data_IF_387920356960
#
_entry.id   IF_387920356960
#
_cell.length_a   1.000
_cell.length_b   1.000
_cell.length_c   1.000
_cell.angle_alpha   90.00
_cell.angle_beta   90.00
_cell.angle_gamma   90.00
#
_symmetry.space_group_name_H-M   'P 1'
#
loop_
_entity.id
_entity.type
_entity.pdbx_description
1 polymer ?
#
# COMPACT_ATOMS: atom_id res chain seq x y z
N UNK A 1 -10.42 20.81 -27.17
CA UNK A 1 -11.35 21.13 -25.52
C UNK A 1 -11.07 19.58 -25.44
N UNK A 2 -10.11 19.59 -24.83
CA UNK A 2 -10.13 18.07 -24.13
C UNK A 2 -11.19 18.07 -22.63
N UNK A 3 -12.11 17.58 -22.70
CA UNK A 3 -12.40 16.82 -21.92
C UNK A 3 -11.86 16.66 -20.30
N UNK A 4 -11.89 17.45 -19.24
CA UNK A 4 -11.01 17.14 -17.93
C UNK A 4 -11.81 16.63 -17.35
N UNK A 5 -11.22 14.94 -17.58
CA UNK A 5 -11.87 13.98 -16.75
C UNK A 5 -11.57 14.22 -15.52
N UNK A 6 -11.78 14.39 -14.63
CA UNK A 6 -12.26 14.34 -13.09
C UNK A 6 -11.41 13.33 -12.84
N UNK A 7 -10.06 13.51 -12.20
CA UNK A 7 -8.98 12.45 -11.28
C UNK A 7 -9.82 12.06 -10.76
N UNK A 8 -9.55 10.26 -10.86
CA UNK A 8 -10.21 8.99 -10.35
C UNK A 8 -9.44 7.94 -9.95
N UNK A 9 -10.24 6.95 -9.63
CA UNK A 9 -9.75 5.47 -9.64
C UNK A 9 -9.82 4.93 -11.14
N UNK A 10 -8.85 4.10 -11.42
CA UNK A 10 -8.80 3.53 -13.09
C UNK A 10 -7.96 1.85 -12.34
N UNK A 11 -8.83 1.24 -13.10
CA UNK A 11 -8.67 -0.08 -12.95
C UNK A 11 -7.35 -0.22 -14.40
N UNK A 12 -6.00 -0.75 -13.75
CA UNK A 12 -5.14 -1.05 -14.86
C UNK A 12 -4.88 -2.86 -14.85
N UNK A 13 -5.04 -3.51 -13.85
CA UNK A 13 -5.06 -4.67 -14.51
C UNK A 13 -6.76 -5.37 -13.43
N UNK A 14 -6.53 -6.21 -14.91
CA UNK A 14 -7.94 -6.88 -14.55
C UNK A 14 -8.11 -8.26 -14.23
N UNK A 15 -8.83 -9.33 -13.54
CA UNK A 15 -8.83 -10.86 -13.74
C UNK A 15 -9.77 -11.05 -14.00
N UNK A 16 -10.26 -12.09 -15.68
CA UNK A 16 -10.93 -12.21 -16.65
C UNK A 16 -12.21 -13.35 -15.67
N UNK A 17 -13.12 -13.91 -15.71
CA UNK A 17 -14.04 -14.42 -15.39
C UNK A 17 -13.19 -15.99 -15.90
N UNK A 18 -12.09 -16.44 -16.76
CA UNK A 18 -10.73 -17.45 -17.18
C UNK A 18 -10.14 -17.46 -15.81
N UNK A 19 -9.88 -16.89 -15.11
CA UNK A 19 -8.93 -16.64 -14.42
C UNK A 19 -7.71 -16.00 -15.14
N UNK A 20 -7.56 -15.06 -15.84
CA UNK A 20 -6.62 -14.47 -16.69
C UNK A 20 -6.29 -13.26 -16.14
N UNK A 21 -5.00 -12.95 -15.83
CA UNK A 21 -4.88 -11.34 -15.59
C UNK A 21 -4.64 -10.77 -17.09
N UNK A 22 -5.17 -9.64 -17.01
CA UNK A 22 -5.14 -8.58 -18.64
C UNK A 22 -4.25 -7.56 -17.76
N UNK A 23 -3.54 -6.54 -18.51
CA UNK A 23 -3.34 -5.20 -18.60
C UNK A 23 -4.07 -4.64 -19.41
N UNK A 24 -4.15 -3.72 -18.61
CA UNK A 24 -5.23 -2.36 -19.74
C UNK A 24 -3.61 -1.50 -19.65
N UNK A 25 -2.86 -1.96 -20.82
CA UNK A 25 -1.91 -1.05 -21.56
C UNK A 25 -2.46 0.36 -21.84
N UNK A 26 -3.62 0.80 -21.99
CA UNK A 26 -3.70 2.34 -22.69
C UNK A 26 -4.34 2.86 -21.19
N UNK A 27 -4.82 2.53 -20.73
CA UNK A 27 -4.99 3.30 -19.27
C UNK A 27 -3.49 3.27 -18.15
N UNK A 28 -3.02 2.52 -18.36
CA UNK A 28 -1.56 2.47 -17.52
C UNK A 28 -1.02 2.95 -18.17
N UNK A 29 -0.78 3.63 -19.54
CA UNK A 29 0.12 4.28 -20.48
C UNK A 29 -0.71 6.27 -20.19
N UNK A 30 -1.80 6.18 -20.35
CA UNK A 30 -2.49 7.69 -19.75
C UNK A 30 -1.92 8.06 -18.61
N UNK A 31 -1.95 7.32 -17.27
CA UNK A 31 -1.37 7.40 -16.02
C UNK A 31 0.40 7.97 -16.03
N UNK A 32 0.93 7.08 -16.28
CA UNK A 32 2.33 7.45 -16.05
C UNK A 32 2.97 8.10 -17.22
N UNK A 33 1.81 8.07 -18.54
CA UNK A 33 2.93 9.24 -19.32
C UNK A 33 1.64 10.85 -19.11
N UNK A 34 1.28 10.59 -18.26
CA UNK A 34 1.13 12.28 -17.84
C UNK A 34 2.00 12.69 -17.75
N UNK A 35 1.76 14.50 -18.66
CA UNK A 35 2.66 15.37 -18.53
C UNK A 35 3.40 16.15 -17.38
N UNK A 36 3.14 15.71 -16.33
CA UNK A 36 3.32 16.21 -15.14
C UNK A 36 4.54 15.27 -14.56
N UNK A 37 4.37 14.03 -14.85
CA UNK A 37 5.35 12.98 -14.27
C UNK A 37 6.64 12.28 -15.80
N UNK A 38 6.26 12.83 -16.56
CA UNK A 38 7.00 12.18 -17.38
C UNK A 38 8.48 12.77 -17.33
N UNK A 39 9.80 12.14 -17.55
CA UNK A 39 10.78 12.43 -17.14
C UNK A 39 11.32 12.85 -15.79
N UNK A 40 10.56 12.75 -14.75
CA UNK A 40 10.74 12.72 -12.94
C UNK A 40 10.75 11.24 -12.65
N UNK A 41 11.57 10.85 -11.65
CA UNK A 41 11.86 9.52 -10.40
C UNK A 41 10.24 10.06 -9.99
N UNK A 42 10.03 8.69 -9.92
CA UNK A 42 8.89 8.47 -9.30
C UNK A 42 8.83 7.41 -7.91
N UNK A 43 7.71 7.77 -7.01
CA UNK A 43 7.31 6.98 -5.94
C UNK A 43 5.89 6.14 -6.74
N UNK A 44 6.17 4.84 -6.43
CA UNK A 44 4.36 4.00 -5.91
C UNK A 44 4.39 4.06 -4.71
N UNK A 45 3.17 4.37 -3.89
CA UNK A 45 2.57 3.72 -3.01
C UNK A 45 1.37 2.81 -2.86
N UNK A 46 1.77 2.10 -2.45
CA UNK A 46 0.08 0.60 -2.73
C UNK A 46 -0.10 0.11 -0.98
N UNK A 47 -1.21 0.00 -1.14
CA UNK A 47 -1.66 -0.55 0.02
C UNK A 47 -2.53 -1.96 -0.43
N UNK A 48 -1.97 -3.22 0.28
CA UNK A 48 -2.03 -4.89 -0.07
C UNK A 48 -2.52 -5.44 1.05
N UNK A 49 -3.35 -6.42 1.13
CA UNK A 49 -3.33 -7.24 1.85
C UNK A 49 -5.19 -7.59 2.45
N UNK A 50 -5.61 -8.65 3.36
CA UNK A 50 -6.98 -9.10 3.15
C UNK A 50 -7.76 -8.31 2.25
N UNK A 51 -9.24 -8.58 2.30
CA UNK A 51 -10.42 -7.90 1.21
C UNK A 51 -11.30 -7.91 2.43
N UNK A 52 -12.06 -6.63 2.26
CA UNK A 52 -12.69 -5.83 2.98
C UNK A 52 -12.71 -5.06 4.75
N UNK A 53 -10.76 -4.75 4.27
CA UNK A 53 -9.73 -4.68 5.76
C UNK A 53 -9.83 -2.82 5.41
N UNK A 54 -10.49 -2.24 5.04
CA UNK A 54 -10.63 -0.38 5.04
C UNK A 54 -9.06 -0.46 4.31
N UNK A 55 -8.71 -1.12 3.03
CA UNK A 55 -7.39 -0.53 2.33
C UNK A 55 -7.80 1.17 1.68
N UNK A 56 -8.63 1.34 0.56
CA UNK A 56 -9.32 1.99 -0.13
C UNK A 56 -9.62 3.04 0.44
N UNK A 57 -10.60 3.20 1.79
CA UNK A 57 -10.72 4.43 2.82
C UNK A 57 -9.68 4.83 3.34
N UNK A 58 -8.07 4.38 3.94
CA UNK A 58 -6.92 4.79 3.77
C UNK A 58 -6.23 5.42 3.06
N UNK A 59 -6.51 4.80 1.84
CA UNK A 59 -5.73 5.42 0.76
C UNK A 59 -6.40 6.83 0.16
N UNK A 60 -8.09 6.92 0.58
CA UNK A 60 -8.44 8.58 0.31
C UNK A 60 -7.86 9.37 1.53
N UNK A 61 -7.40 9.01 2.58
CA UNK A 61 -6.51 9.84 3.36
C UNK A 61 -5.38 10.19 2.97
N UNK A 62 -4.82 9.46 2.41
CA UNK A 62 -3.27 9.80 1.46
C UNK A 62 -3.20 10.16 0.84
N UNK A 63 -4.85 10.47 -0.49
CA UNK A 63 -5.17 11.37 -1.08
C UNK A 63 -5.27 12.97 -0.45
N UNK A 64 -6.03 12.88 0.26
CA UNK A 64 -5.88 14.34 1.11
C UNK A 64 -4.69 14.83 1.64
N UNK A 65 -4.13 14.16 2.21
CA UNK A 65 -2.72 14.30 2.41
C UNK A 65 -1.92 14.53 1.06
N UNK A 66 -1.43 14.36 0.15
CA UNK A 66 -1.22 14.92 -0.94
C UNK A 66 -1.59 16.02 -1.72
N UNK A 67 -2.96 15.96 -1.94
CA UNK A 67 -3.70 17.28 -2.07
C UNK A 67 -2.94 18.50 -1.25
N UNK A 68 -3.67 18.13 -0.01
CA UNK A 68 -3.00 19.43 1.15
C UNK A 68 -1.24 20.12 1.04
N UNK A 69 -0.52 19.29 0.13
CA UNK A 69 0.83 20.18 0.15
C UNK A 69 0.93 20.93 0.93
N UNK A 70 1.89 20.03 1.74
CA UNK A 70 2.06 20.37 3.22
C UNK A 70 1.85 21.29 4.34
N UNK A 71 0.03 21.37 3.73
CA UNK A 71 -0.71 22.39 5.00
C UNK A 71 -0.67 21.07 6.11
N UNK A 72 -0.31 21.70 7.36
CA UNK A 72 -0.39 21.47 8.73
C UNK A 72 -1.94 20.68 8.81
N UNK A 73 -2.90 20.71 8.62
CA UNK A 73 -4.58 20.80 8.69
C UNK A 73 -4.90 19.66 7.38
N UNK A 74 -4.13 18.72 6.81
CA UNK A 74 -4.39 18.28 5.76
C UNK A 74 -4.94 17.22 5.76
N UNK A 75 -5.56 16.69 7.34
CA UNK A 75 -6.50 15.90 6.91
C UNK A 75 -8.05 16.06 7.27
N UNK A 76 -7.86 17.52 6.85
CA UNK A 76 -9.76 17.78 6.17
C UNK A 76 -10.84 18.21 7.30
N UNK A 77 -11.52 18.86 6.78
CA UNK A 77 -12.82 19.72 7.74
C UNK A 77 -13.62 18.44 8.83
N UNK A 78 -14.40 18.42 9.91
CA UNK A 78 -14.86 17.55 10.58
C UNK A 78 -16.33 17.02 9.83
N UNK A 79 -17.15 18.33 9.21
CA UNK A 79 -17.99 17.52 7.92
C UNK A 79 -17.69 17.28 6.86
N UNK A 80 -16.68 17.09 6.23
CA UNK A 80 -16.44 16.97 4.85
C UNK A 80 -16.11 15.39 4.57
N UNK A 81 -16.93 15.07 3.81
CA UNK A 81 -17.09 13.64 3.64
C UNK A 81 -15.98 13.10 2.77
N UNK A 82 -15.06 12.19 2.48
CA UNK A 82 -13.63 11.30 2.37
C UNK A 82 -14.46 11.15 0.33
N UNK A 83 -13.28 11.34 0.04
CA UNK A 83 -13.52 11.11 -1.55
C UNK A 83 -12.21 10.58 -2.31
N UNK A 84 -12.62 9.89 -3.50
CA UNK A 84 -11.05 9.29 -4.09
C UNK A 84 -11.69 8.11 -4.40
N UNK A 85 -11.12 6.55 -3.98
CA UNK A 85 -10.92 5.64 -4.37
C UNK A 85 -12.60 5.06 -4.07
N UNK A 86 -13.14 4.07 -4.74
CA UNK A 86 -14.66 3.75 -4.33
C UNK A 86 -14.19 2.89 -3.07
N UNK A 87 -15.20 3.37 -2.07
CA UNK A 87 -14.92 2.00 -1.06
C UNK A 87 -16.84 2.24 -0.32
N UNK A 88 -17.40 1.40 -0.15
CA UNK A 88 -18.33 1.13 0.79
C UNK A 88 -18.26 -0.40 2.13
N UNK A 89 -19.26 -0.20 3.03
CA UNK A 89 -19.37 -1.19 4.06
C UNK A 89 -20.19 -2.19 2.89
N UNK A 90 -20.12 -3.80 4.06
CA UNK A 90 -20.76 -4.63 3.23
C UNK A 90 -19.89 -5.94 3.10
N UNK A 91 -20.31 -6.43 2.64
CA UNK A 91 -19.40 -8.21 2.71
C UNK A 91 -19.29 -8.76 0.92
N UNK A 92 -19.43 -7.97 -0.05
CA UNK A 92 -19.57 -8.39 -1.44
C UNK A 92 -17.94 -7.36 -1.84
N UNK A 93 -17.37 -7.82 -3.07
CA UNK A 93 -16.61 -7.32 -3.83
C UNK A 93 -16.50 -6.29 -3.91
N UNK A 94 -15.23 -5.29 -3.96
CA UNK A 94 -15.50 -3.76 -4.52
C UNK A 94 -13.89 -4.02 -5.55
N UNK A 95 -13.01 -4.13 -5.28
CA UNK A 95 -11.95 -3.92 -5.71
C UNK A 95 -11.21 -5.37 -6.41
N UNK A 96 -11.35 -5.28 -8.03
CA UNK A 96 -10.82 -6.43 -8.27
C UNK A 96 -9.65 -6.01 -9.41
N UNK A 97 -8.20 -7.11 -9.08
CA UNK A 97 -7.08 -6.56 -9.74
C UNK A 97 -6.43 -5.52 -9.46
N UNK A 98 -5.83 -4.65 -9.91
CA UNK A 98 -4.87 -3.43 -9.68
C UNK A 98 -5.73 -2.01 -9.90
N UNK A 99 -6.02 -1.21 -9.31
CA UNK A 99 -6.59 0.53 -9.39
C UNK A 99 -5.64 1.07 -8.76
N UNK A 100 -5.52 2.54 -9.94
CA UNK A 100 -4.34 3.56 -9.65
C UNK A 100 -5.12 4.72 -9.61
N UNK A 101 -4.59 5.63 -8.70
CA UNK A 101 -5.17 7.27 -9.35
C UNK A 101 -5.05 7.72 -10.48
N UNK A 102 -5.89 8.31 -11.27
CA UNK A 102 -5.24 8.67 -12.46
C UNK A 102 -4.49 9.76 -12.95
N UNK A 103 -4.33 10.40 -11.85
CA UNK A 103 -3.29 11.81 -11.78
C UNK A 103 -2.03 11.84 -10.70
N UNK A 104 -1.13 11.73 -11.82
CA UNK A 104 0.13 11.42 -10.07
C UNK A 104 0.31 13.23 -9.51
N UNK A 105 0.50 12.92 -8.27
CA UNK A 105 0.99 13.99 -7.48
C UNK A 105 2.86 14.28 -7.64
N UNK A 106 2.82 15.60 -7.57
CA UNK A 106 4.53 16.24 -7.36
C UNK A 106 4.98 16.76 -5.56
N UNK A 107 5.89 15.97 -5.02
CA UNK A 107 6.69 16.74 -4.03
C UNK A 107 7.83 17.24 -4.58
N UNK A 108 8.29 18.12 -3.91
CA UNK A 108 9.51 18.59 -4.34
C UNK A 108 10.65 17.87 -2.62
N UNK A 109 11.44 16.73 -3.32
CA UNK A 109 12.82 16.25 -2.43
C UNK A 109 13.50 17.64 -1.45
N UNK A 110 14.20 17.08 -0.78
CA UNK A 110 14.54 18.38 -0.01
C UNK A 110 16.31 19.05 -1.13
N UNK A 111 16.16 18.28 -2.03
CA UNK A 111 17.38 18.84 -2.57
C UNK A 111 16.48 20.05 -3.97
N UNK A 112 15.20 19.73 -3.97
CA UNK A 112 14.73 20.56 -4.74
C UNK A 112 14.25 19.74 -6.13
N UNK A 113 14.54 18.61 -6.41
CA UNK A 113 14.33 17.90 -7.05
C UNK A 113 12.66 17.57 -7.01
N UNK A 114 11.81 17.24 -8.64
CA UNK A 114 10.58 17.08 -8.01
C UNK A 114 10.42 15.51 -8.79
N UNK A 115 9.64 14.78 -7.75
CA UNK A 115 9.14 13.56 -8.11
C UNK A 115 7.80 13.43 -8.40
N UNK A 116 7.26 12.24 -8.78
CA UNK A 116 5.71 12.13 -9.17
C UNK A 116 5.63 10.80 -8.39
N UNK A 117 4.89 11.20 -7.10
CA UNK A 117 3.93 10.38 -7.20
C UNK A 117 2.40 9.41 -7.14
N UNK A 118 2.31 8.36 -7.05
CA UNK A 118 1.34 7.60 -7.65
C UNK A 118 0.79 6.46 -6.49
N UNK A 119 -0.31 6.38 -6.29
CA UNK A 119 -1.06 5.57 -5.22
C UNK A 119 -2.22 4.58 -6.16
N UNK A 120 -1.57 3.35 -5.35
CA UNK A 120 -2.33 1.99 -6.03
C UNK A 120 -2.96 1.07 -4.91
N UNK A 121 -4.47 1.21 -5.30
CA UNK A 121 -5.33 0.10 -4.27
C UNK A 121 -5.13 -1.59 -4.92
N UNK A 122 -5.52 -2.19 -4.80
CA UNK A 122 -4.71 -3.62 -4.84
C UNK A 122 -6.86 -4.59 -4.52
N UNK A 123 -6.49 -5.66 -5.21
CA UNK A 123 -7.25 -6.39 -5.10
C UNK A 123 -7.19 -7.00 -3.38
N UNK A 124 -8.14 -7.31 -2.21
CA UNK A 124 -8.12 -8.04 -1.11
C UNK A 124 -7.79 -9.33 -1.33
N UNK A 125 -6.71 -10.12 -0.45
CA UNK A 125 -6.37 -11.08 -0.89
C UNK A 125 -7.22 -12.40 -0.10
N UNK A 126 -7.50 -13.63 -0.23
CA UNK A 126 -8.34 -14.40 -0.04
C UNK A 126 -9.70 -14.39 -0.17
N UNK A 127 -10.25 -13.60 -0.72
CA UNK A 127 -11.94 -13.56 -0.85
C UNK A 127 -12.28 -14.86 -1.48
N UNK A 128 -13.35 -15.38 -1.56
CA UNK A 128 -14.15 -16.70 -1.78
C UNK A 128 -14.25 -17.01 -3.34
N UNK A 129 -13.32 -15.98 -3.98
CA UNK A 129 -13.37 -16.52 -5.68
C UNK A 129 -12.41 -16.07 -6.43
N UNK A 130 -11.22 -16.08 -5.33
CA UNK A 130 -9.89 -15.79 -6.17
C UNK A 130 -9.19 -16.91 -5.63
N UNK A 131 -8.49 -17.26 -6.21
CA UNK A 131 -7.27 -18.52 -6.19
C UNK A 131 -6.30 -17.98 -5.35
N UNK A 132 -6.00 -18.95 -4.60
CA UNK A 132 -3.94 -18.77 -4.10
C UNK A 132 -3.14 -17.61 -5.06
N UNK A 133 -3.22 -18.32 -6.20
CA UNK A 133 -2.35 -18.22 -7.56
C UNK A 133 -2.58 -16.56 -7.60
N UNK A 134 -3.80 -16.49 -7.90
CA UNK A 134 -3.74 -14.95 -8.05
C UNK A 134 -3.72 -14.17 -7.44
N UNK A 135 -4.06 -15.07 -5.97
CA UNK A 135 -3.47 -13.52 -5.43
C UNK A 135 -2.45 -13.36 -4.79
N UNK A 136 -1.13 -14.33 -5.27
CA UNK A 136 0.14 -14.15 -5.07
C UNK A 136 1.16 -13.50 -6.55
N UNK A 137 -0.06 -13.41 -7.60
CA UNK A 137 0.44 -13.02 -8.67
C UNK A 137 0.42 -11.31 -8.31
N UNK A 138 -0.89 -10.71 -7.63
CA UNK A 138 -1.43 -9.50 -7.67
C UNK A 138 -0.12 -8.85 -6.65
N UNK A 139 0.10 -9.78 -5.48
CA UNK A 139 0.73 -9.28 -4.32
C UNK A 139 2.09 -8.81 -4.64
N UNK A 140 2.56 -10.18 -5.25
CA UNK A 140 3.91 -10.16 -6.01
C UNK A 140 4.63 -8.81 -6.97
N UNK A 141 3.20 -8.58 -8.10
CA UNK A 141 3.16 -7.65 -8.87
C UNK A 141 3.34 -5.86 -8.40
N UNK A 142 2.73 -5.93 -6.86
CA UNK A 142 2.26 -4.89 -6.60
C UNK A 142 4.26 -4.86 -5.36
N UNK A 143 4.75 -5.96 -5.03
CA UNK A 143 5.66 -5.77 -4.58
C UNK A 143 6.70 -5.33 -5.22
N UNK A 144 6.64 -5.72 -6.78
CA UNK A 144 7.39 -5.50 -7.81
C UNK A 144 8.19 -4.23 -8.02
N UNK A 145 6.55 -3.70 -8.29
CA UNK A 145 6.09 -2.39 -8.85
C UNK A 145 6.15 -0.90 -7.99
N UNK A 146 6.51 -1.43 -6.48
CA UNK A 146 5.65 -0.21 -5.26
C UNK A 146 7.12 0.42 -4.89
N UNK A 147 7.66 1.07 -4.80
CA UNK A 147 8.35 1.61 -3.74
C UNK A 147 8.23 1.76 -2.02
N UNK A 148 6.90 1.92 -1.80
CA UNK A 148 6.39 1.54 -0.62
C UNK A 148 5.37 0.94 -0.53
N UNK A 149 5.10 -0.36 0.13
CA UNK A 149 3.97 -1.00 0.24
C UNK A 149 3.35 -0.88 1.17
N UNK A 150 2.21 -0.52 1.90
CA UNK A 150 1.38 -0.60 3.34
C UNK A 150 0.80 -2.41 2.99
N UNK A 151 0.68 -3.36 3.87
CA UNK A 151 0.24 -4.25 4.19
C UNK A 151 -0.37 -4.35 5.06
N UNK A 152 -2.09 -4.22 4.96
CA UNK A 152 -2.69 -3.67 5.44
C UNK A 152 -3.55 -5.38 6.17
N UNK A 153 -3.46 -5.27 7.76
CA UNK A 153 -3.67 -6.80 8.08
C UNK A 153 -4.37 -6.18 9.21
N UNK A 154 -5.71 -7.21 9.80
CA UNK A 154 -6.64 -6.84 11.42
C UNK A 154 -6.25 -7.57 12.61
N UNK A 155 -5.77 -6.55 13.58
CA UNK A 155 -6.41 -7.07 14.70
C UNK A 155 -4.13 -7.17 15.33
N UNK A 156 -3.88 -8.17 14.84
CA UNK A 156 -2.55 -8.84 15.34
C UNK A 156 -1.61 -9.20 14.02
N UNK A 157 -0.23 -8.99 14.42
CA UNK A 157 0.51 -9.49 13.35
C UNK A 157 0.92 -11.29 13.72
N UNK A 158 0.47 -12.10 12.88
CA UNK A 158 -0.09 -13.67 13.20
C UNK A 158 1.01 -14.34 12.33
N UNK A 159 1.80 -15.59 12.53
CA UNK A 159 2.15 -16.21 11.61
C UNK A 159 2.30 -16.57 10.17
N UNK A 160 0.75 -16.85 9.87
CA UNK A 160 0.14 -16.97 8.82
C UNK A 160 0.03 -15.75 7.97
N UNK A 161 0.38 -14.61 8.36
CA UNK A 161 0.56 -13.04 8.09
C UNK A 161 2.04 -13.27 7.18
N UNK A 162 3.15 -13.51 7.84
CA UNK A 162 4.22 -13.88 7.58
C UNK A 162 4.42 -14.98 6.68
N UNK A 163 3.55 -16.07 6.74
CA UNK A 163 3.86 -17.06 5.77
C UNK A 163 3.27 -16.45 4.38
N UNK A 164 2.46 -16.02 4.19
CA UNK A 164 1.83 -15.49 3.57
C UNK A 164 2.37 -14.30 2.70
N UNK A 165 2.82 -13.59 3.11
CA UNK A 165 3.73 -12.21 2.75
C UNK A 165 5.29 -12.80 2.40
N UNK A 166 5.83 -14.31 3.38
CA UNK A 166 7.32 -15.03 2.44
C UNK A 166 6.56 -15.34 1.15
N UNK A 167 5.37 -16.31 0.91
CA UNK A 167 5.15 -17.24 -0.31
C UNK A 167 4.69 -16.10 -1.80
N UNK A 168 4.28 -14.67 -1.32
CA UNK A 168 3.81 -13.56 -2.14
C UNK A 168 5.31 -13.39 -2.76
N UNK A 169 6.36 -12.77 -1.52
CA UNK A 169 7.46 -11.92 -2.01
C UNK A 169 8.38 -13.48 -2.52
N UNK A 170 8.63 -14.61 -2.54
CA UNK A 170 9.07 -15.42 -3.32
C UNK A 170 8.64 -15.65 -4.35
N UNK A 171 7.45 -15.38 -4.62
CA UNK A 171 6.87 -15.64 -6.32
C UNK A 171 7.14 -13.97 -7.03
N UNK A 172 7.39 -13.38 -6.26
CA UNK A 172 7.96 -11.66 -6.64
C UNK A 172 9.36 -12.22 -7.37
N UNK A 173 10.42 -12.65 -6.42
CA UNK A 173 11.46 -12.71 -6.63
C UNK A 173 11.81 -14.02 -7.90
N UNK A 174 11.08 -15.19 -8.19
CA UNK A 174 11.04 -15.90 -9.37
C UNK A 174 10.88 -15.14 -10.43
N UNK A 175 9.79 -13.81 -10.52
CA UNK A 175 10.12 -12.79 -11.90
C UNK A 175 11.39 -11.88 -12.03
N UNK A 176 12.12 -12.01 -11.60
CA UNK A 176 13.35 -11.19 -11.44
C UNK A 176 14.38 -12.09 -11.50
N UNK A 177 15.46 -11.78 -13.29
CA UNK A 177 16.21 -12.99 -13.78
C UNK A 177 17.28 -13.01 -12.70
N UNK A 178 18.10 -11.44 -12.00
CA UNK A 178 19.12 -12.08 -10.90
C UNK A 178 19.07 -10.02 -10.48
N UNK A 179 18.96 -9.97 -9.01
CA UNK A 179 19.44 -8.94 -8.03
C UNK A 179 20.58 -9.47 -7.49
N UNK A 180 21.35 -8.03 -7.06
CA UNK A 180 22.84 -7.85 -6.52
C UNK A 180 21.83 -7.40 -5.19
N UNK A 181 21.14 -6.47 -4.33
CA UNK A 181 20.54 -6.45 -3.54
C UNK A 181 18.95 -6.51 -3.11
N UNK A 182 18.32 -6.44 -1.88
CA UNK A 182 16.85 -6.68 -2.19
C UNK A 182 16.10 -6.24 -3.00
N UNK A 183 15.34 -7.12 -3.56
CA UNK A 183 14.42 -7.31 -4.71
C UNK A 183 13.22 -6.20 -4.51
N UNK A 184 12.65 -5.91 -3.19
CA UNK A 184 11.45 -5.02 -2.78
C UNK A 184 12.12 -3.88 -1.62
N UNK A 185 11.89 -2.66 -2.11
CA UNK A 185 12.27 -1.27 -1.32
C UNK A 185 11.71 -1.69 0.08
N UNK A 186 10.57 -1.26 0.60
CA UNK A 186 10.15 -0.58 1.66
C UNK A 186 8.77 -1.26 1.57
N UNK A 187 8.18 -2.19 3.15
CA UNK A 187 7.12 -2.63 3.74
C UNK A 187 7.09 -2.36 4.60
N UNK A 188 5.66 -2.04 5.02
CA UNK A 188 4.79 -1.28 6.26
C UNK A 188 4.18 -2.26 6.52
N UNK A 189 3.90 -3.03 7.80
CA UNK A 189 3.03 -3.76 8.00
C UNK A 189 1.85 -2.76 8.88
N UNK A 190 0.70 -2.97 8.66
CA UNK A 190 -0.45 -1.49 9.05
C UNK A 190 -0.89 -2.96 9.96
N UNK A 191 -1.54 -2.75 11.04
CA UNK A 191 -2.19 -3.45 12.09
C UNK A 191 -2.92 -2.73 12.36
N UNK A 192 -4.36 -3.27 11.34
CA UNK A 192 -5.80 -2.25 11.77
C UNK A 192 -6.27 -3.30 13.38
N UNK A 193 -7.38 -2.39 13.84
CA UNK A 193 -7.57 -2.30 15.07
C UNK A 193 -6.87 -2.91 16.31
N UNK A 194 -5.63 -2.71 16.65
CA UNK A 194 -4.98 -2.95 17.56
C UNK A 194 -6.02 -2.46 18.76
N UNK A 195 -5.92 -3.43 19.90
CA UNK A 195 -6.99 -3.88 21.11
C UNK A 195 -5.80 -3.76 22.15
N UNK A 196 -4.18 -3.87 22.12
CA UNK A 196 -3.89 -3.94 23.29
C UNK A 196 -2.88 -2.72 23.38
N UNK A 197 -3.45 -1.62 23.64
CA UNK A 197 -2.28 -0.38 23.80
C UNK A 197 -2.11 -0.12 25.13
N UNK A 198 -2.56 -0.94 26.22
CA UNK A 198 -2.51 -0.89 27.67
C UNK A 198 -1.02 -1.87 27.84
N UNK A 199 -0.46 -2.83 26.44
CA UNK A 199 0.34 -3.70 26.55
C UNK A 199 1.34 -2.94 25.80
N UNK A 200 0.75 -2.62 24.19
CA UNK A 200 2.07 -2.16 23.12
C UNK A 200 1.49 -0.71 22.86
N UNK A 201 1.94 0.19 22.88
CA UNK A 201 1.40 1.68 22.14
C UNK A 201 1.12 1.70 20.65
N UNK A 202 0.05 2.08 20.56
CA UNK A 202 -0.34 2.67 18.82
C UNK A 202 0.73 3.49 18.35
N UNK A 203 1.27 2.91 17.09
CA UNK A 203 1.91 4.14 16.04
C UNK A 203 3.05 3.30 15.68
N UNK A 204 4.25 3.76 15.62
CA UNK A 204 5.75 3.19 15.09
C UNK A 204 6.36 2.61 15.85
N UNK A 205 6.21 3.30 17.26
CA UNK A 205 7.45 2.06 18.12
C UNK A 205 6.68 1.06 18.71
N UNK A 206 5.29 1.23 19.14
CA UNK A 206 4.78 -0.14 19.55
C UNK A 206 5.01 -1.24 18.59
N UNK A 207 4.67 -0.74 17.23
CA UNK A 207 5.44 -1.34 16.16
C UNK A 207 6.37 -2.43 15.78
N UNK A 208 7.44 -1.40 16.09
CA UNK A 208 8.47 -1.85 15.99
C UNK A 208 8.97 -2.98 16.98
N UNK A 209 8.20 -2.51 18.45
CA UNK A 209 7.87 -4.04 19.53
C UNK A 209 7.78 -5.16 18.90
N UNK A 210 6.05 -5.10 18.52
CA UNK A 210 5.52 -6.06 17.79
C UNK A 210 6.18 -6.54 16.72
N UNK A 211 7.33 -6.22 15.97
CA UNK A 211 7.90 -6.69 14.86
C UNK A 211 8.99 -7.41 14.79
N UNK A 212 9.89 -6.93 15.78
CA UNK A 212 11.09 -7.31 16.57
C UNK A 212 10.88 -8.70 17.21
N UNK A 213 9.45 -8.65 17.92
CA UNK A 213 9.26 -9.71 18.42
C UNK A 213 9.31 -11.39 17.60
N UNK A 214 8.09 -10.81 16.74
CA UNK A 214 7.75 -11.64 15.58
C UNK A 214 8.75 -12.19 14.52
N UNK A 215 9.42 -11.10 14.18
CA UNK A 215 10.77 -11.67 12.97
C UNK A 215 12.00 -12.09 14.28
N UNK A 216 11.97 -12.55 15.53
CA UNK A 216 13.01 -13.27 16.34
C UNK A 216 13.47 -14.30 15.95
N UNK A 217 14.42 -14.89 15.56
CA UNK A 217 14.57 -16.53 15.10
C UNK A 217 15.35 -16.19 16.42
N UNK A 218 14.62 -18.02 16.93
CA UNK A 218 14.73 -18.36 18.81
C UNK A 218 16.27 -19.72 18.44
N UNK A 219 16.30 -19.96 19.42
CA UNK A 219 17.67 -21.45 19.28
C UNK A 219 16.12 -22.60 19.16
N UNK A 220 16.14 -23.43 18.62
CA UNK A 220 15.68 -24.96 18.54
C UNK A 220 13.96 -24.45 17.81
N UNK A 221 14.16 -23.51 17.21
CA UNK A 221 13.05 -22.96 16.06
C UNK A 221 12.82 -23.45 15.23
N UNK A 222 11.44 -24.14 14.65
CA UNK A 222 11.08 -24.86 13.46
C UNK A 222 11.68 -24.24 12.04
N UNK A 223 12.06 -24.94 11.12
CA UNK A 223 13.34 -24.65 10.27
C UNK A 223 12.43 -23.81 9.12
N UNK A 224 11.61 -24.14 9.45
CA UNK A 224 10.23 -23.29 8.30
C UNK A 224 10.27 -22.36 8.82
N UNK A 225 9.72 -21.91 10.15
CA UNK A 225 9.74 -20.77 10.84
C UNK A 225 10.96 -19.50 10.98
N UNK A 226 12.09 -20.11 10.58
CA UNK A 226 13.18 -19.70 10.76
C UNK A 226 12.89 -18.88 9.08
N UNK A 227 12.63 -19.70 8.22
CA UNK A 227 13.34 -19.66 6.42
C UNK A 227 12.08 -18.45 6.63
N UNK A 228 10.93 -18.60 6.84
CA UNK A 228 10.12 -17.10 6.73
C UNK A 228 10.71 -16.01 7.13
N UNK A 229 11.13 -15.88 8.17
CA UNK A 229 11.75 -14.97 8.96
C UNK A 229 13.02 -14.20 8.21
N UNK A 230 14.08 -15.27 7.46
CA UNK A 230 15.14 -15.16 6.79
C UNK A 230 14.62 -14.94 5.34
N UNK A 231 13.87 -14.57 4.76
CA UNK A 231 13.66 -14.65 3.79
C UNK A 231 12.68 -13.04 3.74
N UNK A 232 12.27 -13.10 4.88
CA UNK A 232 11.32 -11.37 4.46
C UNK A 232 12.36 -10.24 5.22
N UNK A 233 13.57 -10.78 6.00
CA UNK A 233 14.91 -9.93 6.56
C UNK A 233 15.49 -9.70 4.58
N UNK A 234 15.40 -10.70 3.64
CA UNK A 234 16.51 -10.68 3.00
C UNK A 234 15.68 -10.37 1.43
N UNK A 235 14.34 -10.02 1.69
CA UNK A 235 13.52 -9.52 0.37
C UNK A 235 13.37 -8.15 0.59
N UNK A 236 13.23 -7.58 1.40
CA UNK A 236 13.49 -6.07 1.93
C UNK A 236 13.92 -5.36 2.10
N UNK A 237 14.16 -3.85 1.93
CA UNK A 237 15.43 -3.04 2.39
C UNK A 237 15.12 -2.73 3.87
N UNK A 238 13.45 -2.48 3.77
CA UNK A 238 13.18 -2.13 5.11
C UNK A 238 11.83 -2.46 4.92
N UNK A 239 11.20 -3.07 6.56
CA UNK A 239 10.05 -3.10 7.42
C UNK A 239 10.03 -2.83 8.40
N UNK A 240 8.94 -2.47 8.30
CA UNK A 240 8.23 -1.38 9.46
C UNK A 240 6.86 -2.09 9.86
N UNK A 241 6.33 -1.65 11.05
CA UNK A 241 5.08 -2.18 11.19
C UNK A 241 4.58 -0.82 12.26
N UNK A 242 3.05 -0.46 12.08
CA UNK A 242 2.50 1.20 12.54
C UNK A 242 1.16 -0.04 13.17
N UNK A 243 0.92 0.18 14.53
CA UNK A 243 -0.59 -0.10 15.11
C UNK A 243 -1.46 0.85 15.09
N UNK A 244 -2.06 0.55 15.10
CA UNK A 244 -3.56 1.59 14.11
C UNK A 244 -4.89 1.08 15.22
N UNK A 245 -5.47 2.30 15.83
CA UNK A 245 -6.35 1.72 16.32
C UNK A 245 -7.80 1.43 15.75
N UNK A 246 -8.89 0.95 16.67
CA UNK A 246 -9.92 0.99 15.68
C UNK A 246 -10.81 2.28 15.30
N UNK A 247 -11.46 2.56 13.91
CA UNK A 247 -11.58 3.91 13.64
C UNK A 247 -13.04 4.20 14.48
N UNK A 248 -13.64 3.39 15.41
CA UNK A 248 -14.90 3.56 15.87
C UNK A 248 -16.39 2.98 14.84
N UNK A 249 -16.95 2.48 16.03
CA UNK A 249 -18.61 1.69 15.45
C UNK A 249 -19.50 2.50 14.85
N UNK A 250 -19.54 3.96 14.90
CA UNK A 250 -19.89 4.36 12.99
C UNK A 250 -19.51 3.81 11.90
N UNK A 251 -18.26 3.73 12.19
CA UNK A 251 -17.18 3.15 10.73
C UNK A 251 -17.74 2.26 10.32
N UNK A 252 -17.48 1.38 11.34
CA UNK A 252 -17.64 0.35 10.97
C UNK A 252 -19.20 -0.69 10.89
N UNK A 253 -20.29 0.19 10.89
CA UNK A 253 -21.46 -0.35 11.70
C UNK A 253 -22.95 0.46 11.03
N UNK A 254 -21.94 1.85 10.07
CA UNK A 254 -23.19 2.58 9.00
C UNK A 254 -23.09 2.45 8.06
N UNK A 255 -24.41 2.20 7.49
CA UNK A 255 -23.68 2.26 5.89
C UNK A 255 -24.42 3.24 5.19
N UNK A 256 -24.66 4.10 5.57
CA UNK A 256 -24.44 5.81 5.42
C UNK A 256 -23.24 6.43 5.25
N UNK A 257 -22.02 6.14 5.92
CA UNK A 257 -21.23 6.85 6.50
C UNK A 257 -20.17 6.74 5.29
N UNK A 258 -19.74 8.25 5.24
CA UNK A 258 -19.21 8.70 4.00
C UNK A 258 -17.81 9.40 4.58
N UNK A 259 -17.11 8.92 5.40
CA UNK A 259 -15.58 8.85 5.75
C UNK A 259 -15.51 10.34 6.42
N UNK A 260 -16.47 10.90 7.00
CA UNK A 260 -16.58 12.75 7.36
C UNK A 260 -15.76 12.41 9.34
N UNK A 261 -14.77 13.09 9.85
CA UNK A 261 -13.84 12.82 10.79
C UNK A 261 -14.91 13.39 11.91
N UNK A 262 -16.14 13.67 11.90
CA UNK A 262 -16.71 13.69 13.49
C UNK A 262 -17.70 11.97 13.39
N UNK A 263 -17.00 11.48 12.78
CA UNK A 263 -17.89 10.19 12.93
C UNK A 263 -16.81 9.24 13.45
N UNK A 264 -15.35 9.58 12.72
CA UNK A 264 -14.26 8.72 13.49
C UNK A 264 -13.70 8.79 14.85
N UNK A 265 -13.33 7.75 15.58
CA UNK A 265 -12.88 7.96 17.07
C UNK A 265 -11.33 8.86 16.83
N UNK A 266 -11.09 9.52 18.28
CA UNK A 266 -10.03 10.59 18.22
C UNK A 266 -8.73 10.07 17.99
N UNK A 267 -8.57 9.01 18.54
CA UNK A 267 -7.00 8.13 18.33
C UNK A 267 -6.91 7.61 17.28
N UNK A 268 -8.06 7.24 16.62
CA UNK A 268 -7.56 7.17 15.56
C UNK A 268 -7.15 8.26 13.90
N UNK A 269 -7.60 9.23 14.33
CA UNK A 269 -7.32 10.56 13.69
C UNK A 269 -5.95 10.93 13.98
N UNK A 270 -5.69 10.71 15.18
CA UNK A 270 -4.48 11.36 16.20
C UNK A 270 -2.93 10.21 15.59
N UNK A 271 -3.71 8.95 15.28
CA UNK A 271 -2.61 7.92 14.72
C UNK A 271 -2.65 8.28 12.90
N UNK A 272 -3.73 8.35 12.52
CA UNK A 272 -3.71 9.26 11.00
C UNK A 272 -2.77 10.37 10.79
N UNK A 273 -2.73 11.06 11.65
CA UNK A 273 -1.69 12.23 11.39
C UNK A 273 -0.06 12.07 11.84
N UNK A 274 0.05 10.77 12.78
CA UNK A 274 1.64 10.13 12.30
C UNK A 274 1.83 9.31 11.40
N UNK A 275 0.89 8.36 11.22
CA UNK A 275 1.00 7.23 10.22
C UNK A 275 1.25 8.28 8.60
N UNK A 276 0.53 9.12 8.07
CA UNK A 276 0.30 8.99 6.47
C UNK A 276 1.74 9.95 6.40
N UNK A 277 1.93 11.32 6.91
CA UNK A 277 3.11 11.91 7.01
C UNK A 277 4.15 11.08 6.78
N UNK A 278 4.96 9.39 7.73
CA UNK A 278 5.62 8.98 7.35
C UNK A 278 5.70 7.93 6.35
N UNK A 279 4.62 7.92 6.09
CA UNK A 279 4.63 6.98 4.32
C UNK A 279 5.21 7.98 3.56
N UNK A 280 5.09 9.32 3.32
CA UNK A 280 5.32 10.05 2.38
C UNK A 280 6.40 10.88 2.80
N UNK A 281 7.32 10.58 3.98
CA UNK A 281 8.46 10.95 4.12
C UNK A 281 9.35 11.20 3.40
N UNK A 282 9.89 12.38 2.44
CA UNK A 282 10.94 12.55 1.42
C UNK A 282 11.93 12.77 1.52
N UNK A 283 12.87 12.45 3.42
CA UNK A 283 14.57 12.00 3.09
C UNK A 283 14.37 10.54 3.73
N UNK A 284 13.19 9.74 3.22
CA UNK A 284 13.38 7.92 3.47
C UNK A 284 13.59 7.78 2.18
N UNK A 285 15.38 7.39 1.98
CA UNK A 285 15.97 5.99 1.10
C UNK A 285 15.43 5.64 -0.25
N UNK A 286 14.16 5.03 1.06
CA UNK A 286 13.47 3.83 -0.06
C UNK A 286 12.04 4.61 -0.59
N UNK A 287 11.71 6.11 -0.74
CA UNK A 287 10.86 6.35 -1.24
C UNK A 287 10.77 6.32 -2.73
N UNK A 288 11.94 6.76 -3.50
CA UNK A 288 11.71 6.61 -4.78
C UNK A 288 12.24 5.24 -5.46
N UNK A 289 11.51 4.83 -6.37
CA UNK A 289 11.29 3.53 -6.70
C UNK A 289 12.98 2.97 -6.96
N UNK A 290 13.20 2.11 -7.17
CA UNK A 290 14.37 1.49 -7.70
C UNK A 290 14.41 0.57 -8.17
N UNK A 291 14.94 0.15 -9.65
CA UNK A 291 14.91 -1.32 -9.46
C UNK A 291 16.21 -1.62 -10.48
N UNK A 292 16.85 -2.82 -9.61
CA UNK A 292 18.53 -3.23 -10.07
C UNK A 292 19.62 -2.39 -9.65
N UNK A 293 19.55 -0.81 -8.35
CA UNK A 293 20.45 -0.46 -8.30
C UNK A 293 20.23 1.07 -8.91
N UNK A 294 19.16 1.11 -10.39
CA UNK A 294 18.47 2.60 -10.83
C UNK A 294 17.62 2.91 -10.47
N UNK A 295 16.99 4.48 -10.18
CA UNK A 295 16.03 5.08 -9.69
C UNK A 295 15.57 4.87 -10.69
N UNK A 296 14.36 4.59 -11.10
CA UNK A 296 13.14 4.67 -11.88
C UNK A 296 12.23 5.71 -12.69
N UNK A 297 12.18 6.17 -13.51
CA UNK A 297 11.00 7.15 -14.25
C UNK A 297 9.22 6.77 -14.06
N UNK A 298 8.41 7.31 -14.76
CA UNK A 298 7.01 6.91 -14.82
C UNK A 298 6.87 6.23 -15.88
N UNK A 299 7.83 6.18 -17.11
CA UNK A 299 8.35 5.70 -18.28
C UNK A 299 8.55 4.44 -18.41
N UNK A 300 9.55 4.13 -17.12
CA UNK A 300 10.58 3.02 -17.07
C UNK A 300 9.50 1.64 -16.52
N UNK A 301 8.76 2.57 -15.59
CA UNK A 301 7.70 1.78 -14.57
C UNK A 301 6.81 1.03 -15.57
N UNK A 302 6.06 2.00 -16.59
CA UNK A 302 5.23 1.32 -17.75
C UNK A 302 5.63 0.33 -18.22
N UNK A 303 6.92 0.36 -19.02
CA UNK A 303 7.77 -0.85 -19.17
C UNK A 303 8.13 -1.95 -18.38
N UNK A 304 7.90 -1.68 -17.45
CA UNK A 304 8.04 -3.00 -16.43
C UNK A 304 6.77 -3.39 -16.08
N UNK A 305 5.61 -3.12 -16.10
CA UNK A 305 4.77 -3.54 -16.20
C UNK A 305 4.26 -4.07 -17.32
N UNK A 306 4.92 -4.23 -18.65
CA UNK A 306 4.78 -4.69 -19.92
C UNK A 306 5.51 -5.88 -19.98
N UNK A 307 6.55 -6.03 -19.51
CA UNK A 307 7.47 -7.12 -19.65
C UNK A 307 7.37 -8.10 -18.32
N UNK A 308 6.71 -7.95 -16.94
CA UNK A 308 6.63 -8.71 -16.21
C UNK A 308 4.82 -9.30 -16.16
#
# INVERSE_FOLDING_TARGET
MEQSSSAGPVQIVSITEDHKFELDEKKLKQILFHRRAIGKKISLVSIAGDFRKGKSFLLDFFLRYLRAQNNIEWIGKENEPLKGFDWRGGATRHTTGMIMWSEPFLLSLPDGEEVAIFLMDTQGTFDSNSTVFENAFIFALTLLVSSVTVYNIMHNLQEDNLQHLSFFAEYGVLAIDAYHTSPFQQLTFLVRDWQFEYETPYGFGGGEDILSERLKIRENQHRDLELVRSRLRQCFRKVNCFLMPHPGLKVTNRKDFDGRLVDIEEDFKSQLLKLVPEIFRLDNENFIKEINGEQITSTDLFEYFRVG
#
